data_IF_709164527871
#
_entry.id   IF_709164527871
#
_cell.length_a   1.000
_cell.length_b   1.000
_cell.length_c   1.000
_cell.angle_alpha   90.00
_cell.angle_beta   90.00
_cell.angle_gamma   90.00
#
_symmetry.space_group_name_H-M   'P 1'
#
loop_
_entity.id
_entity.type
_entity.pdbx_description
1 polymer ?
#
# COMPACT_ATOMS: atom_id res chain seq x y z
N UNK A 1 2.45 29.10 29.82
CA UNK A 1 2.25 27.29 29.46
C UNK A 1 1.66 27.27 28.59
N UNK A 2 2.27 26.53 27.33
CA UNK A 2 1.55 26.10 26.05
C UNK A 2 1.34 24.63 26.19
N UNK A 3 -0.07 24.53 27.14
CA UNK A 3 -0.42 23.01 27.12
C UNK A 3 -0.92 22.13 25.92
N UNK A 4 -0.33 21.87 25.02
CA UNK A 4 -0.86 21.12 24.37
C UNK A 4 0.33 19.49 24.79
N UNK A 5 -0.72 18.49 24.68
CA UNK A 5 -0.16 17.08 24.69
C UNK A 5 0.28 16.65 23.68
N UNK A 6 1.74 16.61 24.09
CA UNK A 6 2.96 15.94 23.05
C UNK A 6 3.31 14.51 23.26
N UNK A 7 1.90 14.33 22.07
CA UNK A 7 2.02 12.90 22.17
C UNK A 7 3.35 12.29 21.62
N UNK A 8 4.02 11.18 21.66
CA UNK A 8 5.80 11.36 21.65
C UNK A 8 5.73 10.60 20.32
N UNK A 9 5.57 11.45 19.33
CA UNK A 9 6.07 11.18 17.74
C UNK A 9 7.09 9.78 17.67
N UNK A 10 6.97 9.00 17.70
CA UNK A 10 7.92 7.78 17.48
C UNK A 10 8.49 8.48 15.86
N UNK A 11 10.12 8.25 15.90
CA UNK A 11 10.82 8.80 14.65
C UNK A 11 11.72 7.73 14.79
N UNK A 12 11.43 6.38 13.97
CA UNK A 12 11.94 5.58 13.72
C UNK A 12 13.05 5.26 12.76
N UNK A 13 12.89 6.15 11.72
CA UNK A 13 13.82 6.61 10.52
C UNK A 13 13.39 7.89 9.65
N UNK A 14 14.40 8.14 9.25
CA UNK A 14 14.33 9.80 8.36
C UNK A 14 14.63 9.84 7.00
N UNK A 15 14.77 8.70 6.63
CA UNK A 15 15.06 8.25 4.87
C UNK A 15 14.78 6.80 5.00
N UNK A 16 14.25 5.88 3.62
CA UNK A 16 14.07 4.82 3.01
C UNK A 16 16.02 4.51 3.62
N UNK A 17 16.83 4.82 3.37
CA UNK A 17 18.24 4.73 3.53
C UNK A 17 18.46 4.10 5.28
N UNK A 18 18.00 5.04 5.95
CA UNK A 18 17.65 4.43 7.20
C UNK A 18 17.01 2.93 7.73
N UNK A 19 16.27 2.04 7.27
CA UNK A 19 15.80 1.23 7.13
C UNK A 19 15.98 -0.15 6.70
N UNK A 20 16.64 -0.45 7.38
CA UNK A 20 17.20 -2.29 7.22
C UNK A 20 16.02 -2.73 6.03
N UNK A 21 17.10 -4.04 5.36
CA UNK A 21 16.36 -5.12 4.29
C UNK A 21 15.46 -4.24 3.44
N UNK A 22 15.90 -3.09 2.97
CA UNK A 22 15.06 -2.43 1.83
C UNK A 22 14.18 -2.25 2.14
N UNK A 23 13.66 -2.06 3.06
CA UNK A 23 12.54 -1.29 3.51
C UNK A 23 11.96 0.34 3.61
N UNK A 24 10.89 0.79 2.99
CA UNK A 24 10.69 2.11 3.16
C UNK A 24 10.50 3.23 4.40
N UNK A 25 11.11 4.33 4.36
CA UNK A 25 10.43 4.86 5.70
C UNK A 25 9.17 5.94 5.17
N UNK A 26 7.96 5.35 5.65
CA UNK A 26 6.80 5.73 5.66
C UNK A 26 6.11 6.76 6.84
N UNK A 27 5.61 7.57 6.42
CA UNK A 27 4.90 8.54 7.59
C UNK A 27 3.73 7.87 8.38
N UNK A 28 3.38 7.85 9.54
CA UNK A 28 2.61 6.97 10.33
C UNK A 28 1.91 8.02 11.01
N UNK A 29 1.41 9.72 10.58
CA UNK A 29 0.68 10.57 10.79
C UNK A 29 2.01 11.43 11.65
N UNK A 30 2.45 11.12 12.64
CA UNK A 30 2.91 11.94 13.64
C UNK A 30 5.27 11.84 13.56
N UNK A 31 5.33 10.61 13.20
CA UNK A 31 6.63 9.97 13.06
C UNK A 31 6.44 9.46 11.55
N UNK A 32 7.59 8.93 11.83
CA UNK A 32 7.96 7.84 10.33
C UNK A 32 8.45 6.40 11.09
N UNK A 33 8.23 5.56 10.22
CA UNK A 33 8.63 4.11 10.39
C UNK A 33 8.87 3.22 9.46
N UNK A 34 9.87 2.19 9.71
CA UNK A 34 10.11 1.30 8.47
C UNK A 34 9.25 0.52 7.93
N UNK A 35 8.35 0.27 6.69
CA UNK A 35 7.58 -0.70 6.57
C UNK A 35 8.01 -1.02 5.32
N UNK A 36 7.46 -2.24 4.52
CA UNK A 36 7.97 -3.32 3.56
C UNK A 36 7.21 -2.40 2.49
N UNK A 37 8.15 -2.38 1.43
CA UNK A 37 7.42 -1.54 -0.13
C UNK A 37 6.48 -2.36 -0.38
N UNK A 38 5.52 -1.02 -0.86
CA UNK A 38 4.19 -2.06 -1.66
C UNK A 38 4.80 -2.18 -3.17
N UNK A 39 4.61 -3.56 -3.61
CA UNK A 39 4.79 -4.09 -4.95
C UNK A 39 3.43 -3.28 -5.52
N UNK A 40 3.77 -2.36 -6.51
CA UNK A 40 3.05 -1.80 -7.65
C UNK A 40 3.57 -2.38 -9.64
N UNK A 41 3.08 -2.69 -9.94
CA UNK A 41 3.48 -3.53 -11.33
C UNK A 41 2.38 -2.46 -12.44
N UNK A 42 3.40 -2.46 -13.30
CA UNK A 42 3.14 -1.81 -14.90
C UNK A 42 1.27 -2.28 -15.23
N UNK A 43 0.92 -0.60 -16.28
CA UNK A 43 -0.52 -1.12 -16.34
C UNK A 43 -1.48 -0.34 -15.73
N UNK A 44 -2.85 -0.42 -16.21
CA UNK A 44 -3.80 0.72 -15.67
C UNK A 44 -4.77 -0.38 -15.21
N UNK A 45 -5.83 -0.49 -13.96
CA UNK A 45 -6.61 -1.17 -13.68
C UNK A 45 -7.90 -0.86 -15.12
N UNK A 46 -8.82 -1.84 -15.19
CA UNK A 46 -9.76 -1.70 -16.13
C UNK A 46 -11.02 -1.28 -15.19
N UNK A 47 -11.31 -0.41 -15.89
CA UNK A 47 -12.33 0.44 -15.61
C UNK A 47 -13.49 -0.59 -15.16
N UNK A 48 -14.39 -0.15 -13.84
CA UNK A 48 -15.09 -0.99 -12.82
C UNK A 48 -16.13 -2.26 -13.97
N UNK A 49 -15.61 -3.07 -14.30
CA UNK A 49 -16.39 -3.98 -14.76
C UNK A 49 -17.70 -4.37 -13.79
N UNK A 50 -18.83 -4.57 -14.52
CA UNK A 50 -19.99 -5.18 -13.81
C UNK A 50 -20.22 -6.36 -13.62
N UNK A 51 -19.06 -7.02 -13.82
CA UNK A 51 -19.04 -8.59 -13.17
C UNK A 51 -19.45 -8.69 -11.89
N UNK A 52 -19.99 -9.18 -11.94
CA UNK A 52 -20.92 -10.18 -10.16
C UNK A 52 -19.92 -11.00 -9.77
N UNK A 53 -18.82 -11.17 -10.76
CA UNK A 53 -17.67 -12.07 -10.14
C UNK A 53 -16.82 -11.55 -9.49
N UNK A 54 -16.61 -11.90 -8.19
CA UNK A 54 -15.48 -11.23 -7.73
C UNK A 54 -14.29 -12.45 -7.54
N UNK A 55 -12.86 -11.16 -7.90
CA UNK A 55 -11.86 -12.34 -7.48
C UNK A 55 -11.34 -12.23 -6.59
N UNK A 56 -9.88 -12.82 -6.81
CA UNK A 56 -9.10 -13.12 -5.46
C UNK A 56 -8.96 -11.64 -4.48
N UNK A 57 -9.19 -11.47 -3.66
CA UNK A 57 -9.08 -10.73 -2.76
C UNK A 57 -7.10 -10.26 -2.73
N UNK A 58 -7.57 -9.16 -2.42
CA UNK A 58 -5.90 -8.63 -2.56
C UNK A 58 -5.89 -6.94 -2.30
N UNK A 59 -4.28 -7.12 -1.32
CA UNK A 59 -4.48 -5.41 -0.70
C UNK A 59 -3.25 -4.41 -1.68
N UNK A 60 -2.28 -5.04 -2.73
CA UNK A 60 -1.23 -4.97 -3.15
C UNK A 60 -0.95 -5.54 -4.44
N UNK A 61 -0.50 -5.01 -5.31
CA UNK A 61 -0.61 -6.18 -6.65
C UNK A 61 0.72 -6.85 -6.68
N UNK A 62 1.69 -6.69 -5.58
CA UNK A 62 2.15 -8.23 -5.12
C UNK A 62 1.71 -9.01 -4.61
N UNK A 63 0.66 -9.57 -4.27
CA UNK A 63 -0.34 -10.30 -3.96
C UNK A 63 -0.52 -11.29 -5.39
N UNK A 64 -0.82 -10.69 -6.60
CA UNK A 64 -1.45 -11.15 -7.33
C UNK A 64 -0.33 -11.97 -8.18
N UNK A 65 -0.89 -12.98 -8.63
CA UNK A 65 0.23 -14.01 -9.96
C UNK A 65 0.43 -12.99 -10.92
N UNK A 66 1.76 -13.26 -11.30
CA UNK A 66 1.94 -13.13 -12.83
C UNK A 66 1.76 -11.00 -12.81
N UNK A 67 1.82 -10.86 -14.08
CA UNK A 67 1.24 -9.23 -13.99
C UNK A 67 -0.63 -8.55 -13.66
N UNK A 68 -0.73 -9.69 -12.60
CA UNK A 68 -2.44 -8.86 -12.66
C UNK A 68 -2.10 -8.04 -11.76
N UNK A 69 -2.99 -6.76 -11.18
CA UNK A 69 -2.73 -5.78 -10.31
C UNK A 69 -3.91 -6.29 -9.06
N UNK A 70 -4.25 -5.75 -8.57
CA UNK A 70 -4.96 -5.16 -7.36
C UNK A 70 -5.64 -4.34 -7.63
N UNK A 71 -7.11 -4.16 -8.16
CA UNK A 71 -7.87 -3.61 -8.80
C UNK A 71 -8.82 -2.90 -7.75
N UNK A 72 -9.60 -1.83 -7.41
CA UNK A 72 -10.70 -1.89 -7.09
C UNK A 72 -11.69 -2.25 -7.28
N UNK A 73 -12.68 -3.07 -6.88
CA UNK A 73 -14.12 -3.60 -7.60
C UNK A 73 -15.27 -3.18 -7.12
N UNK A 74 -16.13 -3.64 -7.40
CA UNK A 74 -17.71 -3.62 -6.60
C UNK A 74 -17.88 -3.98 -5.26
N UNK A 75 -16.95 -5.62 -5.55
CA UNK A 75 -17.11 -6.79 -4.39
C UNK A 75 -15.61 -6.14 -3.40
N UNK A 76 -14.73 -5.40 -3.65
CA UNK A 76 -13.85 -5.03 -2.89
C UNK A 76 -12.43 -5.37 -3.96
N UNK A 77 -11.55 -4.82 -3.60
CA UNK A 77 -10.08 -4.86 -4.31
C UNK A 77 -9.74 -6.36 -4.68
N UNK A 78 -9.76 -6.89 -5.80
CA UNK A 78 -9.05 -8.15 -6.59
C UNK A 78 -8.31 -8.33 -7.61
N UNK A 79 -7.64 -9.13 -8.11
CA UNK A 79 -6.88 -9.30 -8.70
C UNK A 79 -7.14 -9.52 -10.10
N UNK A 80 -7.00 -8.88 -11.29
CA UNK A 80 -7.48 -8.12 -12.46
C UNK A 80 -5.94 -7.95 -13.39
N UNK A 81 -5.95 -8.76 -14.75
CA UNK A 81 -5.07 -8.29 -15.90
C UNK A 81 -5.62 -6.69 -16.13
N UNK A 82 -4.11 -6.03 -15.98
CA UNK A 82 -3.92 -4.65 -16.19
C UNK A 82 -4.69 -4.75 -18.21
N UNK A 83 -4.77 -3.17 -18.07
CA UNK A 83 -5.05 -2.39 -19.83
C UNK A 83 -4.04 -2.01 -19.89
#
# INVERSE_FOLDING_TARGET
VHGGMIGICVELCTSDMSCPYGQKCCSNGCGHVCSNPIIVKPGDCPRHGLTQRCGKRCQHDGQCSAEMKCCPMSCGPACRHPV
#
